data_IF_061414996519
#
_entry.id   IF_061414996519
#
_cell.length_a   1.000
_cell.length_b   1.000
_cell.length_c   1.000
_cell.angle_alpha   90.00
_cell.angle_beta   90.00
_cell.angle_gamma   90.00
#
_symmetry.space_group_name_H-M   'P 1'
#
loop_
_entity.id
_entity.type
_entity.pdbx_description
1 polymer ?
#
# COMPACT_ATOMS: atom_id res chain seq x y z
N UNK A 1 -5.54 -23.14 37.94
CA UNK A 1 -7.12 -22.93 37.06
C UNK A 1 -7.51 -22.07 37.25
N UNK A 2 -7.28 -21.10 38.11
CA UNK A 2 -7.43 -19.04 37.82
C UNK A 2 -6.58 -18.49 36.78
N UNK A 3 -5.39 -18.67 37.19
CA UNK A 3 -4.77 -17.89 36.24
C UNK A 3 -4.86 -18.22 34.20
N UNK A 4 -4.93 -18.94 34.36
CA UNK A 4 -5.33 -19.94 32.89
C UNK A 4 -6.79 -19.23 31.99
N UNK A 5 -7.92 -18.90 33.50
CA UNK A 5 -9.47 -18.06 33.01
C UNK A 5 -8.41 -16.83 32.68
N UNK A 6 -8.48 -16.19 33.70
CA UNK A 6 -7.87 -14.54 33.54
C UNK A 6 -6.95 -14.76 31.95
N UNK A 7 -5.48 -15.26 31.96
CA UNK A 7 -5.26 -15.42 30.35
C UNK A 7 -6.30 -15.08 28.96
N UNK A 8 -7.46 -16.47 29.27
CA UNK A 8 -8.16 -16.51 28.22
C UNK A 8 -8.85 -15.31 28.21
N UNK A 9 -9.96 -14.84 29.21
CA UNK A 9 -10.44 -13.52 29.39
C UNK A 9 -9.76 -12.40 29.01
N UNK A 10 -9.01 -12.28 29.24
CA UNK A 10 -7.81 -11.43 28.65
C UNK A 10 -7.72 -11.04 27.44
N UNK A 11 -7.24 -12.19 26.79
CA UNK A 11 -6.24 -12.20 25.47
C UNK A 11 -8.09 -12.07 24.72
N UNK A 12 -9.34 -12.73 25.40
CA UNK A 12 -10.41 -12.24 24.41
C UNK A 12 -11.09 -10.97 24.74
N UNK A 13 -11.06 -10.16 25.84
CA UNK A 13 -11.25 -8.70 26.04
C UNK A 13 -10.66 -7.89 25.33
N UNK A 14 -9.01 -7.78 25.24
CA UNK A 14 -8.20 -8.08 24.43
C UNK A 14 -8.57 -7.96 22.93
N UNK A 15 -8.31 -8.91 22.02
CA UNK A 15 -8.34 -9.06 20.61
C UNK A 15 -9.61 -8.52 20.31
N UNK A 16 -11.05 -9.16 21.11
CA UNK A 16 -12.28 -8.36 20.77
C UNK A 16 -12.06 -6.43 20.40
N UNK A 17 -11.53 -6.03 21.40
CA UNK A 17 -11.06 -4.48 22.17
C UNK A 17 -10.57 -4.13 20.93
N UNK A 18 -9.31 -4.78 20.69
CA UNK A 18 -8.11 -3.87 19.48
C UNK A 18 -9.10 -4.10 17.97
N UNK A 19 -9.64 -5.58 18.07
CA UNK A 19 -10.62 -5.86 16.49
C UNK A 19 -11.79 -4.59 16.35
N UNK A 20 -12.21 -4.13 17.58
CA UNK A 20 -13.75 -3.38 17.33
C UNK A 20 -13.04 -1.89 17.20
N UNK A 21 -11.35 -1.50 17.20
CA UNK A 21 -10.72 0.07 17.12
C UNK A 21 -10.47 0.11 16.42
N UNK A 22 -10.12 -0.52 15.25
CA UNK A 22 -9.36 -0.49 13.77
C UNK A 22 -10.69 -0.07 12.90
N UNK A 23 -10.47 1.47 12.67
CA UNK A 23 -11.47 2.66 11.55
C UNK A 23 -10.40 1.93 10.46
N UNK A 24 -11.27 0.83 9.75
CA UNK A 24 -10.96 1.29 8.19
C UNK A 24 -10.39 2.74 7.53
N UNK A 25 -8.98 2.50 6.70
CA UNK A 25 -8.36 3.38 5.77
C UNK A 25 -9.85 4.50 4.94
N UNK A 26 -9.39 5.20 4.77
CA UNK A 26 -10.24 6.16 4.05
C UNK A 26 -10.59 5.71 2.76
N UNK A 27 -9.02 5.27 1.97
CA UNK A 27 -8.44 4.91 0.82
C UNK A 27 -8.98 3.43 0.68
N UNK A 28 -9.38 2.50 1.79
CA UNK A 28 -9.45 1.12 1.50
C UNK A 28 -11.19 1.12 1.31
N UNK A 29 -11.88 2.21 2.67
CA UNK A 29 -13.14 2.35 2.40
C UNK A 29 -13.84 3.25 0.86
N UNK A 30 -13.09 4.04 0.36
CA UNK A 30 -13.35 4.07 -0.87
C UNK A 30 -12.97 3.19 -1.93
N UNK A 31 -12.00 2.34 -1.95
CA UNK A 31 -11.89 1.09 -3.02
C UNK A 31 -13.12 0.07 -2.42
N UNK A 32 -13.34 -0.29 -1.43
CA UNK A 32 -14.44 -1.11 -1.18
C UNK A 32 -15.60 -0.78 -1.86
N UNK A 33 -15.55 0.29 -2.12
CA UNK A 33 -17.26 0.93 -2.32
C UNK A 33 -17.35 1.06 -3.98
N UNK A 34 -16.27 1.49 -4.41
CA UNK A 34 -15.92 2.07 -5.69
C UNK A 34 -15.55 1.40 -7.17
N UNK A 35 -14.52 0.21 -6.21
CA UNK A 35 -14.03 -1.05 -7.50
C UNK A 35 -15.36 -2.16 -7.43
N UNK A 36 -14.88 -3.09 -8.30
CA UNK A 36 -15.39 -4.57 -8.28
C UNK A 36 -14.76 -5.22 -7.29
N UNK A 37 -15.27 -6.46 -7.15
CA UNK A 37 -14.79 -7.36 -6.19
C UNK A 37 -13.38 -7.64 -7.11
N UNK A 38 -13.19 -7.94 -8.18
CA UNK A 38 -12.43 -8.98 -8.77
C UNK A 38 -11.39 -7.61 -9.50
N UNK A 39 -11.45 -6.69 -9.38
CA UNK A 39 -10.51 -5.60 -9.61
C UNK A 39 -9.38 -6.12 -8.35
N UNK A 40 -8.19 -5.53 -8.96
CA UNK A 40 -6.75 -5.30 -8.86
C UNK A 40 -6.10 -3.83 -8.21
N UNK A 41 -5.57 -3.43 -7.39
CA UNK A 41 -5.07 -2.37 -6.56
C UNK A 41 -3.52 -2.87 -6.55
N UNK A 42 -2.80 -1.73 -6.31
CA UNK A 42 -1.40 -1.26 -6.24
C UNK A 42 -1.25 -0.04 -5.33
N UNK A 43 -0.63 -0.25 -4.00
CA UNK A 43 -0.44 0.56 -2.98
C UNK A 43 1.17 1.04 -3.22
N UNK A 44 1.20 2.37 -3.92
CA UNK A 44 2.72 3.07 -3.90
C UNK A 44 2.92 3.35 -2.42
N UNK A 45 3.47 2.21 -1.20
CA UNK A 45 3.90 3.11 -0.08
C UNK A 45 4.23 1.58 0.75
N UNK A 46 4.10 1.72 2.16
CA UNK A 46 4.56 1.03 3.70
C UNK A 46 3.18 0.47 4.39
N UNK A 47 1.86 0.83 3.09
CA UNK A 47 0.43 0.68 4.06
C UNK A 47 -0.24 -0.53 3.40
N UNK A 48 -0.18 -2.00 3.75
CA UNK A 48 -0.30 -3.00 3.40
C UNK A 48 -1.92 -3.71 3.77
N UNK A 49 -2.26 -2.60 4.88
CA UNK A 49 -3.40 -2.25 5.58
C UNK A 49 -5.03 -2.04 4.32
N UNK A 50 -4.48 -1.23 3.83
CA UNK A 50 -5.25 -1.03 2.35
C UNK A 50 -5.80 -1.57 1.59
N UNK A 51 -5.06 -2.72 1.52
CA UNK A 51 -5.61 -3.90 1.00
C UNK A 51 -6.72 -4.44 1.60
N UNK A 52 -6.50 -4.97 2.58
CA UNK A 52 -7.54 -5.43 3.65
C UNK A 52 -8.62 -4.81 3.96
N UNK A 53 -9.04 -3.35 4.28
CA UNK A 53 -9.99 -2.57 4.31
C UNK A 53 -10.61 -2.11 2.99
N UNK A 54 -9.81 -2.34 1.44
CA UNK A 54 -10.49 -2.51 0.28
C UNK A 54 -11.02 -4.00 0.02
N UNK A 55 -10.77 -4.73 0.72
CA UNK A 55 -11.41 -6.22 0.47
C UNK A 55 -10.19 -6.51 -1.63
N UNK A 56 -9.32 -6.19 -1.61
CA UNK A 56 -9.34 -6.16 -2.94
C UNK A 56 -7.66 -7.12 -3.21
N UNK A 57 -7.62 -7.78 -4.28
CA UNK A 57 -6.05 -8.49 -4.73
C UNK A 57 -5.25 -8.00 -4.71
N UNK A 58 -3.64 -7.63 -4.74
CA UNK A 58 -3.20 -6.91 -5.05
C UNK A 58 -2.72 -7.48 -6.21
N UNK A 59 -2.38 -6.20 -7.22
CA UNK A 59 -2.17 -6.29 -8.76
C UNK A 59 -0.49 -7.03 -8.94
N UNK A 60 0.61 -6.97 -7.88
CA UNK A 60 1.78 -7.94 -7.79
C UNK A 60 2.03 -8.33 -6.15
N UNK A 61 2.73 -9.14 -6.82
CA UNK A 61 3.67 -10.10 -5.13
C UNK A 61 4.41 -9.12 -4.07
N UNK A 62 4.38 -7.71 -4.54
CA UNK A 62 4.89 -6.60 -3.23
C UNK A 62 3.71 -5.92 -2.64
N UNK A 63 3.00 -6.67 -1.45
CA UNK A 63 1.95 -5.63 -0.63
C UNK A 63 2.33 -4.48 0.38
N UNK A 64 3.72 -4.46 -0.07
CA UNK A 64 4.73 -3.04 0.66
C UNK A 64 5.94 -2.60 -0.70
N UNK A 65 6.09 -1.65 -0.67
CA UNK A 65 7.04 -0.98 -1.68
C UNK A 65 8.67 -1.19 -1.15
N UNK A 66 8.88 -1.70 -0.28
CA UNK A 66 10.86 -1.78 0.22
C UNK A 66 11.59 -2.61 -1.11
N UNK A 67 11.02 -3.57 -1.99
CA UNK A 67 11.91 -4.31 -2.80
C UNK A 67 12.31 -2.98 -4.08
N UNK A 68 11.11 -2.59 -4.04
CA UNK A 68 10.87 -1.35 -5.00
C UNK A 68 11.84 0.27 -5.23
N UNK A 69 12.14 0.58 -3.51
CA UNK A 69 11.94 1.44 -3.48
C UNK A 69 14.21 1.40 -2.54
N UNK A 70 13.72 0.37 -2.11
CA UNK A 70 15.28 0.49 -0.94
C UNK A 70 15.01 0.34 -0.23
N UNK A 71 13.35 0.85 0.72
CA UNK A 71 13.46 1.04 2.28
C UNK A 71 13.96 0.29 3.39
N UNK A 72 15.06 1.16 4.23
CA UNK A 72 15.26 0.03 5.16
C UNK A 72 13.78 0.35 6.22
N UNK A 73 14.04 -0.42 6.82
CA UNK A 73 12.80 -0.75 8.21
C UNK A 73 13.75 -0.07 9.48
N UNK A 74 13.14 0.95 9.88
CA UNK A 74 13.48 1.51 11.48
C UNK A 74 13.45 3.37 10.72
N UNK A 75 12.92 3.16 9.41
CA UNK A 75 13.04 5.32 9.27
C UNK A 75 13.84 5.40 8.45
N UNK A 76 13.92 6.93 7.88
CA UNK A 76 14.64 7.64 7.11
C UNK A 76 15.63 7.85 8.10
N UNK A 77 17.19 7.54 7.09
CA UNK A 77 18.63 8.05 7.92
C UNK A 77 18.63 9.58 6.97
N UNK A 78 18.87 10.88 7.58
CA UNK A 78 18.85 12.05 7.28
C UNK A 78 20.38 11.85 6.26
N UNK A 79 20.06 12.10 5.14
CA UNK A 79 21.19 12.21 4.08
C UNK A 79 21.85 11.11 3.02
N UNK A 80 21.00 10.07 3.62
CA UNK A 80 21.46 8.63 3.09
C UNK A 80 20.46 8.45 2.11
N UNK A 81 20.97 7.90 0.97
CA UNK A 81 20.11 7.36 -0.30
C UNK A 81 20.23 5.88 -0.33
N UNK A 82 18.80 5.32 -0.20
CA UNK A 82 18.98 3.94 0.21
C UNK A 82 18.49 3.09 -1.20
N UNK A 83 18.42 3.62 -2.16
CA UNK A 83 18.37 2.95 -3.38
C UNK A 83 19.34 1.99 -3.83
N UNK A 84 20.41 2.12 -3.36
CA UNK A 84 21.33 0.98 -3.59
C UNK A 84 21.07 0.07 -3.08
N UNK A 85 20.09 -0.25 -2.35
CA UNK A 85 19.13 -1.24 -1.62
C UNK A 85 18.25 -1.78 -2.14
N UNK A 86 17.69 -1.18 -3.26
CA UNK A 86 17.04 -2.00 -4.61
C UNK A 86 17.12 -2.86 -5.06
N UNK A 87 15.74 -3.90 -4.33
CA UNK A 87 16.16 -5.41 -5.33
C UNK A 87 16.31 -5.48 -6.38
N UNK A 88 17.36 -6.30 -6.67
CA UNK A 88 17.47 -6.47 -7.96
C UNK A 88 16.99 -7.47 -9.17
N UNK A 89 16.10 -6.49 -10.05
CA UNK A 89 15.37 -7.22 -10.49
C UNK A 89 13.60 -7.08 -10.30
N UNK A 90 13.27 -6.79 -9.35
CA UNK A 90 12.06 -5.72 -8.37
C UNK A 90 11.20 -5.43 -9.97
N UNK A 91 11.78 -4.26 -10.02
CA UNK A 91 11.46 -3.37 -11.28
C UNK A 91 10.83 -4.25 -12.34
N UNK A 92 11.59 -5.07 -12.67
CA UNK A 92 11.43 -5.91 -14.13
C UNK A 92 10.27 -7.06 -13.52
N UNK A 93 10.30 -7.13 -12.29
CA UNK A 93 8.95 -8.59 -11.86
C UNK A 93 8.08 -7.71 -11.46
N UNK A 94 7.82 -6.15 -11.54
CA UNK A 94 6.25 -5.57 -10.62
C UNK A 94 6.22 -5.37 -12.74
N UNK A 95 6.73 -5.16 -13.07
CA UNK A 95 6.15 -4.80 -15.04
C UNK A 95 5.25 -6.29 -15.64
N UNK A 96 6.02 -7.69 -14.96
CA UNK A 96 5.63 -9.20 -15.40
C UNK A 96 4.17 -8.92 -14.49
N UNK A 97 4.07 -8.82 -13.68
CA UNK A 97 3.31 -8.50 -12.73
C UNK A 97 1.71 -8.13 -13.17
N UNK A 98 2.01 -6.41 -13.74
CA UNK A 98 1.14 -5.55 -14.13
C UNK A 98 1.12 -6.29 -15.26
N UNK A 99 1.49 -6.73 -16.43
CA UNK A 99 0.98 -6.83 -17.38
C UNK A 99 0.23 -8.20 -17.61
N UNK A 100 0.52 -9.12 -16.25
CA UNK A 100 -0.25 -10.27 -15.91
C UNK A 100 -2.10 -9.88 -15.54
N UNK A 101 -1.74 -8.88 -14.72
CA UNK A 101 -2.83 -8.60 -13.90
C UNK A 101 -2.84 -6.81 -13.36
N UNK A 102 -3.05 -6.40 -14.23
CA UNK A 102 -3.12 -4.71 -14.12
C UNK A 102 -3.87 -4.00 -13.01
N UNK A 103 -3.06 -3.21 -12.40
CA UNK A 103 -3.70 -2.46 -11.26
C UNK A 103 -5.07 -1.78 -11.82
N UNK A 104 -6.32 -2.21 -11.56
CA UNK A 104 -7.55 -1.11 -11.87
C UNK A 104 -7.41 0.18 -10.61
N UNK A 105 -6.59 -0.14 -9.56
CA UNK A 105 -6.71 1.41 -9.04
C UNK A 105 -5.40 1.57 -8.42
N UNK A 106 -4.51 2.83 -8.31
CA UNK A 106 -3.07 2.37 -8.07
C UNK A 106 -3.23 3.54 -6.91
N UNK A 107 -2.90 3.14 -5.51
CA UNK A 107 -2.72 4.44 -4.56
C UNK A 107 -1.47 4.67 -4.01
N UNK A 108 -1.46 6.16 -4.20
CA UNK A 108 0.23 6.66 -3.70
C UNK A 108 0.08 7.27 -2.00
N UNK A 109 0.16 6.71 -1.40
CA UNK A 109 0.29 6.93 -0.15
C UNK A 109 1.42 8.33 0.46
N UNK A 110 2.24 8.55 -0.65
CA UNK A 110 3.60 9.65 -0.83
C UNK A 110 3.15 10.75 -1.53
N UNK A 111 2.13 11.27 -1.79
CA UNK A 111 1.69 12.30 -2.80
C UNK A 111 2.42 13.58 -2.80
N UNK A 112 2.35 13.72 -1.77
CA UNK A 112 3.27 15.18 -1.18
C UNK A 112 5.11 15.41 -1.98
N UNK A 113 5.11 16.13 -2.70
CA UNK A 113 7.03 16.18 -3.06
C UNK A 113 7.41 16.48 -2.09
N UNK A 114 7.10 16.98 -0.65
CA UNK A 114 7.81 17.92 0.24
C UNK A 114 8.56 16.65 1.34
N UNK A 115 6.95 16.00 1.62
CA UNK A 115 7.10 14.89 2.73
C UNK A 115 7.25 13.30 2.45
N UNK A 116 7.43 13.16 1.06
CA UNK A 116 7.16 12.24 0.46
C UNK A 116 8.73 11.63 0.52
N UNK A 117 8.78 10.19 0.89
CA UNK A 117 10.53 9.67 1.21
C UNK A 117 11.14 9.00 -0.07
N UNK A 118 9.53 8.63 -0.62
CA UNK A 118 9.92 7.70 -2.13
C UNK A 118 8.65 8.63 -2.99
N UNK A 119 8.67 9.72 -3.48
CA UNK A 119 7.62 10.58 -4.25
C UNK A 119 7.69 9.55 -5.74
N UNK A 120 6.58 9.42 -6.15
CA UNK A 120 6.59 8.79 -7.55
C UNK A 120 7.19 9.13 -8.76
N UNK A 121 7.41 10.10 -9.06
CA UNK A 121 8.60 10.88 -9.24
C UNK A 121 10.37 10.76 -9.80
N UNK A 122 10.53 10.00 -8.30
CA UNK A 122 11.76 10.05 -8.69
C UNK A 122 11.95 8.26 -9.19
N UNK A 123 10.68 7.41 -9.47
CA UNK A 123 10.52 6.40 -9.92
C UNK A 123 10.04 5.73 -11.67
N UNK A 124 11.21 6.04 -12.32
CA UNK A 124 10.15 6.35 -13.99
C UNK A 124 9.44 5.74 -14.25
N UNK A 125 9.72 4.64 -14.46
CA UNK A 125 8.43 3.34 -14.49
C UNK A 125 7.12 3.55 -13.73
N UNK A 126 6.81 4.10 -12.65
CA UNK A 126 5.99 4.26 -11.80
C UNK A 126 4.96 5.49 -12.06
N UNK A 127 6.04 6.51 -12.91
CA UNK A 127 5.81 7.80 -12.76
C UNK A 127 5.15 7.93 -14.06
N UNK A 128 5.71 7.03 -15.25
CA UNK A 128 5.67 6.59 -16.91
C UNK A 128 4.18 6.48 -16.57
N UNK A 129 4.20 5.29 -16.05
CA UNK A 129 2.51 4.80 -15.89
C UNK A 129 1.24 5.60 -15.61
N UNK A 130 1.81 6.29 -14.12
CA UNK A 130 0.35 6.98 -13.90
C UNK A 130 -0.15 8.04 -14.89
N UNK A 131 1.48 8.61 -15.60
CA UNK A 131 1.12 9.46 -16.44
C UNK A 131 0.22 9.52 -17.42
N UNK A 132 0.57 7.95 -18.11
CA UNK A 132 0.15 7.43 -19.12
C UNK A 132 -1.29 6.76 -19.21
N UNK A 133 -1.59 6.00 -18.69
CA UNK A 133 -2.55 5.66 -18.38
C UNK A 133 -3.47 5.81 -17.18
N UNK A 134 -3.06 6.08 -16.19
CA UNK A 134 -4.22 6.73 -14.91
C UNK A 134 -4.78 8.45 -15.08
N UNK A 135 -5.52 8.06 -14.19
CA UNK A 135 -6.45 9.71 -13.39
C UNK A 135 -6.66 9.64 -12.58
N UNK A 136 -6.27 10.73 -11.30
CA UNK A 136 -6.52 10.83 -10.06
C UNK A 136 -7.97 10.89 -9.86
N UNK A 137 -8.90 10.05 -8.86
CA UNK A 137 -10.32 10.19 -9.11
C UNK A 137 -10.85 10.26 -7.29
N UNK A 138 -9.35 10.55 -6.40
CA UNK A 138 -9.87 10.90 -5.09
C UNK A 138 -8.52 11.28 -4.31
N UNK A 139 -8.91 12.01 -3.28
CA UNK A 139 -8.17 12.12 -2.53
C UNK A 139 -7.97 11.60 -1.23
N UNK A 140 -7.52 11.31 -0.30
CA UNK A 140 -8.21 10.48 1.16
C UNK A 140 -6.59 11.06 2.12
N UNK A 141 -7.43 11.02 3.37
CA UNK A 141 -6.36 11.20 4.57
C UNK A 141 -4.83 9.80 4.45
N UNK A 142 -5.03 9.04 3.65
CA UNK A 142 -3.77 8.21 3.28
C UNK A 142 -3.36 8.73 1.80
N UNK A 143 -3.44 9.63 1.43
CA UNK A 143 -3.15 9.45 -0.11
C UNK A 143 -4.27 10.41 -1.08
N UNK A 144 -3.41 10.12 -2.80
CA UNK A 144 -4.07 10.04 -4.08
C UNK A 144 -4.24 8.68 -4.67
N UNK A 145 -5.81 8.71 -4.60
CA UNK A 145 -6.36 7.78 -5.51
C UNK A 145 -6.48 7.47 -6.87
N UNK A 146 -5.45 6.90 -7.79
CA UNK A 146 -5.84 6.70 -9.14
C UNK A 146 -6.36 5.57 -9.99
N UNK A 147 -7.18 6.11 -10.33
CA UNK A 147 -7.87 5.14 -11.87
C UNK A 147 -7.54 4.90 -13.22
N UNK A 148 -7.03 3.40 -13.09
CA UNK A 148 -6.44 3.08 -14.96
C UNK A 148 -7.93 4.16 -16.06
N UNK A 149 -7.66 4.48 -17.10
CA UNK A 149 -8.26 5.53 -17.98
C UNK A 149 -9.13 4.45 -18.78
#
# INVERSE_FOLDING_TARGET
MWLALTIVVFSVAHWVGLARRRVPSEAGRYLFTHSNPADRIFVWGQSPEIYLDAHRRAACRYITTFPLTGYVFGGPIPGFDTRSRILPGAWSTLEQDFARHPPTYIVDVQPDPKSAHYPVKNFPILAKLLAEGYQPVAHTGEGVIYRMR
#
